data_IF_147286665998
#
_entry.id   IF_147286665998
#
_cell.length_a   1.000
_cell.length_b   1.000
_cell.length_c   1.000
_cell.angle_alpha   90.00
_cell.angle_beta   90.00
_cell.angle_gamma   90.00
#
_symmetry.space_group_name_H-M   'P 1'
#
loop_
_entity.id
_entity.type
_entity.pdbx_description
1 polymer ?
#
# COMPACT_ATOMS: atom_id res chain seq x y z
N UNK A 1 11.86 -1.11 6.96
CA UNK A 1 10.90 -0.60 6.11
C UNK A 1 9.67 0.04 6.76
N UNK A 2 9.67 1.48 6.43
CA UNK A 2 8.96 2.42 7.03
C UNK A 2 7.60 2.81 7.29
N UNK A 3 7.15 1.41 6.47
CA UNK A 3 5.72 1.40 6.37
C UNK A 3 5.62 -0.13 6.36
N UNK A 4 4.37 -1.34 7.07
CA UNK A 4 3.85 -2.08 7.02
C UNK A 4 2.81 -2.59 7.54
N UNK A 5 1.63 -2.91 6.28
CA UNK A 5 0.52 -3.74 6.74
C UNK A 5 0.66 -4.58 7.94
N UNK A 6 -0.25 -4.42 8.97
CA UNK A 6 -0.30 -4.71 10.28
C UNK A 6 -1.69 -5.70 10.46
N UNK A 7 -3.06 -5.25 9.65
CA UNK A 7 -4.00 -5.77 9.45
C UNK A 7 -4.67 -5.62 8.54
N UNK A 8 -5.58 -6.64 8.20
CA UNK A 8 -6.58 -6.37 6.97
C UNK A 8 -7.93 -6.87 7.76
N UNK A 9 -8.99 -6.24 7.31
CA UNK A 9 -10.02 -6.62 8.05
C UNK A 9 -11.50 -6.57 6.81
N UNK A 10 -11.91 -7.04 5.92
CA UNK A 10 -12.47 -6.95 4.53
C UNK A 10 -11.91 -5.94 3.91
N UNK A 11 -12.71 -4.69 3.85
CA UNK A 11 -11.78 -3.88 2.78
C UNK A 11 -11.31 -2.77 3.41
N UNK A 12 -11.14 -2.85 4.69
CA UNK A 12 -10.19 -2.03 5.66
C UNK A 12 -9.03 -2.43 5.89
N UNK A 13 -7.67 -1.59 5.49
CA UNK A 13 -6.12 -1.81 5.51
C UNK A 13 -5.27 -0.98 6.92
N UNK A 14 -4.99 -1.91 7.66
CA UNK A 14 -4.52 -0.66 8.72
C UNK A 14 -2.88 -0.89 8.48
N UNK A 15 -1.65 0.19 8.17
CA UNK A 15 -0.68 -0.01 7.92
C UNK A 15 -0.16 0.48 9.27
N UNK A 16 1.17 0.29 9.63
CA UNK A 16 1.70 1.25 10.70
C UNK A 16 3.12 1.69 9.81
N UNK A 17 3.35 3.20 10.44
CA UNK A 17 4.11 3.70 9.76
C UNK A 17 5.39 4.16 10.71
N UNK A 18 6.64 4.12 10.50
CA UNK A 18 7.24 4.95 11.38
C UNK A 18 8.23 6.03 10.03
N UNK A 19 8.51 7.14 10.60
CA UNK A 19 9.20 8.45 10.11
C UNK A 19 10.01 8.70 11.20
N UNK A 20 11.36 9.08 10.51
CA UNK A 20 12.14 9.85 11.17
C UNK A 20 12.50 11.28 10.94
N UNK A 21 12.03 12.19 12.42
CA UNK A 21 11.69 13.36 11.91
C UNK A 21 13.92 14.18 11.93
N UNK A 22 13.80 15.19 11.05
CA UNK A 22 14.87 15.31 10.79
C UNK A 22 15.42 16.88 11.40
N UNK A 23 16.42 17.01 11.60
CA UNK A 23 17.12 18.57 11.61
C UNK A 23 16.20 20.30 11.57
N UNK A 24 15.64 19.60 10.47
CA UNK A 24 14.84 20.51 9.57
C UNK A 24 13.30 20.11 9.44
N UNK A 25 12.21 21.61 9.37
CA UNK A 25 11.26 21.47 9.40
C UNK A 25 10.92 20.41 8.08
N UNK A 26 11.83 21.06 6.92
CA UNK A 26 11.63 20.87 5.24
C UNK A 26 12.14 19.56 4.84
N UNK A 27 13.56 18.89 5.66
CA UNK A 27 13.65 17.65 5.69
C UNK A 27 12.76 16.62 5.96
N UNK A 28 12.07 16.50 7.46
CA UNK A 28 10.74 16.16 7.93
C UNK A 28 9.85 16.30 7.27
N UNK A 29 9.54 17.04 6.39
CA UNK A 29 8.36 17.10 5.31
C UNK A 29 8.87 16.15 4.69
N UNK A 30 10.04 15.74 3.62
CA UNK A 30 10.30 15.03 2.64
C UNK A 30 10.40 13.78 2.95
N UNK A 31 10.53 13.54 4.30
CA UNK A 31 10.63 12.05 4.97
C UNK A 31 9.46 11.38 5.56
N UNK A 32 8.44 12.39 6.09
CA UNK A 32 6.95 11.95 5.81
C UNK A 32 6.41 11.86 4.37
N UNK A 33 7.00 12.42 3.52
CA UNK A 33 6.14 12.18 2.62
C UNK A 33 6.32 11.00 1.78
N UNK A 34 7.88 10.21 1.82
CA UNK A 34 8.48 9.30 1.23
C UNK A 34 8.20 7.97 1.95
N UNK A 35 7.35 8.09 3.28
CA UNK A 35 6.71 7.13 3.90
C UNK A 35 5.70 6.80 3.68
N UNK A 36 4.91 7.89 3.24
CA UNK A 36 3.21 8.02 3.28
C UNK A 36 3.82 7.67 1.27
N UNK A 37 4.04 7.32 0.68
CA UNK A 37 4.24 7.17 -0.94
C UNK A 37 4.41 5.79 -1.15
N UNK A 38 5.46 5.03 0.08
CA UNK A 38 5.48 3.78 0.31
C UNK A 38 4.08 3.19 0.89
N UNK A 39 3.59 3.86 1.81
CA UNK A 39 2.47 3.15 2.52
C UNK A 39 1.74 3.06 1.38
N UNK A 40 1.17 3.94 0.49
CA UNK A 40 0.15 4.31 -0.56
C UNK A 40 0.37 2.87 -1.45
N UNK A 41 1.92 3.10 -1.93
CA UNK A 41 2.30 1.40 -2.72
C UNK A 41 1.46 0.35 -2.31
N UNK A 42 1.74 0.13 -0.76
CA UNK A 42 1.54 -1.26 -0.09
C UNK A 42 -0.09 -1.45 -0.46
N UNK A 43 -0.76 -0.29 -0.03
CA UNK A 43 -1.98 -0.30 -0.33
C UNK A 43 -2.49 -0.29 -1.37
N UNK A 44 -1.98 0.41 -2.05
CA UNK A 44 -2.44 -0.17 -3.65
C UNK A 44 -2.08 -1.49 -4.29
N UNK A 45 -1.16 -2.28 -4.01
CA UNK A 45 -0.61 -3.69 -4.33
C UNK A 45 -1.91 -4.46 -3.33
N UNK A 46 -2.39 -3.96 -2.13
CA UNK A 46 -3.76 -4.80 -1.28
C UNK A 46 -4.54 -4.76 -2.04
N UNK A 47 -5.10 -3.69 -2.50
CA UNK A 47 -5.87 -3.29 -3.34
C UNK A 47 -6.27 -4.05 -4.74
N UNK A 48 -5.08 -4.13 -5.06
CA UNK A 48 -5.32 -5.05 -6.58
C UNK A 48 -5.56 -6.11 -6.14
N UNK A 49 -4.72 -7.26 -5.30
CA UNK A 49 -5.49 -8.27 -4.97
C UNK A 49 -6.94 -8.46 -5.17
N UNK A 50 -7.05 -7.88 -4.35
CA UNK A 50 -9.10 -7.87 -4.25
C UNK A 50 -9.95 -7.71 -5.25
N UNK A 51 -9.25 -7.02 -6.69
CA UNK A 51 -9.66 -7.25 -7.65
C UNK A 51 -8.92 -8.30 -8.92
N UNK A 52 -7.87 -8.58 -8.64
CA UNK A 52 -6.71 -9.70 -9.02
C UNK A 52 -7.43 -11.08 -8.62
N UNK A 53 -8.17 -10.99 -7.29
CA UNK A 53 -8.81 -12.66 -6.99
C UNK A 53 -9.92 -13.17 -8.01
N UNK A 54 -10.27 -12.58 -8.99
CA UNK A 54 -11.22 -13.47 -10.16
C UNK A 54 -9.80 -13.97 -11.29
N UNK A 55 -9.36 -14.50 -10.87
CA UNK A 55 -8.60 -15.69 -11.57
C UNK A 55 -9.73 -16.43 -11.91
N UNK A 56 -11.02 -16.53 -12.19
CA UNK A 56 -11.75 -17.26 -13.28
C UNK A 56 -11.08 -17.63 -14.73
N UNK A 57 -10.97 -18.28 -14.98
CA UNK A 57 -10.03 -18.95 -16.30
C UNK A 57 -10.72 -18.02 -17.14
N UNK A 58 -10.04 -17.09 -18.15
CA UNK A 58 -10.61 -16.89 -19.36
C UNK A 58 -11.14 -17.52 -20.35
N UNK A 59 -12.31 -17.86 -20.42
CA UNK A 59 -13.23 -19.03 -20.87
C UNK A 59 -13.19 -18.37 -22.45
N UNK A 60 -12.01 -18.79 -23.47
CA UNK A 60 -12.13 -18.09 -24.58
C UNK A 60 -13.54 -19.34 -25.28
N UNK A 61 -14.23 -18.77 -25.39
CA UNK A 61 -15.12 -19.46 -26.48
C UNK A 61 -15.32 -19.19 -27.60
N UNK A 62 -14.15 -19.49 -28.48
CA UNK A 62 -13.97 -19.57 -29.83
C UNK A 62 -14.67 -20.50 -30.73
N UNK A 63 -15.64 -19.73 -31.34
CA UNK A 63 -16.41 -20.27 -31.70
C UNK A 63 -16.16 -19.52 -33.47
#
# INVERSE_FOLDING_TARGET
MPAKIIRKEGKKLIIEITVDLEDSMLDSEEAIQAVINEAGNLATEEALKQFDTQGEAMEIDGK
#
